data_IF_416050410378
#
_entry.id   IF_416050410378
#
_cell.length_a   1.000
_cell.length_b   1.000
_cell.length_c   1.000
_cell.angle_alpha   90.00
_cell.angle_beta   90.00
_cell.angle_gamma   90.00
#
_symmetry.space_group_name_H-M   'P 1'
#
loop_
_entity.id
_entity.type
_entity.pdbx_description
1 polymer ?
#
# COMPACT_ATOMS: atom_id res chain seq x y z
N UNK A 1 7.55 -1.51 -14.69
CA UNK A 1 6.91 -2.58 -13.63
C UNK A 1 6.93 -2.02 -12.75
N UNK A 2 5.84 -1.36 -12.23
CA UNK A 2 5.79 -0.18 -11.20
C UNK A 2 6.69 -0.50 -9.73
N UNK A 3 7.27 0.61 -9.52
CA UNK A 3 7.60 0.47 -8.21
C UNK A 3 7.28 1.34 -6.93
N UNK A 4 7.07 0.83 -6.15
CA UNK A 4 6.33 1.45 -5.04
C UNK A 4 7.57 2.14 -4.14
N UNK A 5 7.50 3.30 -3.11
CA UNK A 5 8.35 3.57 -2.22
C UNK A 5 8.44 3.05 -0.96
N UNK A 6 8.82 3.57 -0.34
CA UNK A 6 8.73 2.91 1.00
C UNK A 6 7.54 3.40 1.71
N UNK A 7 7.37 4.42 1.39
CA UNK A 7 6.04 4.90 1.78
C UNK A 7 4.53 4.84 1.42
N UNK A 8 4.51 4.47 0.01
CA UNK A 8 3.81 3.97 -0.28
C UNK A 8 3.55 2.26 0.18
N UNK A 9 4.54 1.73 0.11
CA UNK A 9 4.94 0.06 0.55
C UNK A 9 4.16 0.30 2.23
N UNK A 10 4.20 1.23 2.93
CA UNK A 10 3.67 1.24 4.65
C UNK A 10 2.70 1.53 4.50
N UNK A 11 1.96 2.04 3.78
CA UNK A 11 0.53 2.36 3.51
C UNK A 11 -0.31 1.15 3.05
N UNK A 12 0.16 0.26 2.03
CA UNK A 12 -0.42 -0.27 1.15
C UNK A 12 -0.51 -1.65 2.37
N UNK A 13 0.19 -1.71 3.09
CA UNK A 13 0.27 -2.60 4.11
C UNK A 13 -0.63 -2.75 5.42
N UNK A 14 -1.33 -1.06 5.48
CA UNK A 14 -2.06 -0.76 6.65
C UNK A 14 -3.72 -1.27 5.95
N UNK A 15 -3.59 -1.76 4.16
CA UNK A 15 -4.95 -2.34 4.19
C UNK A 15 -5.14 -3.98 3.74
N UNK A 16 -5.88 -4.24 4.25
CA UNK A 16 -6.68 -6.19 3.74
C UNK A 16 -7.48 -6.08 2.75
N UNK A 17 -6.83 -7.24 2.20
CA UNK A 17 -8.31 -7.91 1.37
C UNK A 17 -7.32 -7.37 -0.15
N UNK A 18 -8.49 -7.88 -0.82
CA UNK A 18 -8.17 -7.79 -2.47
C UNK A 18 -8.07 -6.24 -3.12
N UNK A 19 -7.50 -6.07 -4.58
CA UNK A 19 -7.27 -5.13 -5.03
C UNK A 19 -8.60 -4.26 -5.36
N UNK A 20 -9.39 -4.29 -5.27
CA UNK A 20 -10.94 -3.93 -5.33
C UNK A 20 -11.28 -3.44 -3.59
N UNK A 21 -10.72 -4.00 -2.97
CA UNK A 21 -11.37 -3.68 -1.62
C UNK A 21 -10.29 -2.51 -0.87
N UNK A 22 -9.05 -2.99 -1.03
CA UNK A 22 -8.02 -1.96 -1.13
C UNK A 22 -8.13 -0.47 -1.57
N UNK A 23 -8.73 -0.42 -2.82
CA UNK A 23 -8.86 0.68 -3.48
C UNK A 23 -10.38 1.58 -2.98
N UNK A 24 -10.77 0.95 -2.58
CA UNK A 24 -12.20 1.40 -2.10
C UNK A 24 -11.41 1.84 -0.97
N UNK A 25 -11.28 1.19 0.40
CA UNK A 25 -10.94 1.57 1.43
C UNK A 25 -9.81 3.07 1.33
N UNK A 26 -9.50 2.77 0.31
CA UNK A 26 -8.01 4.12 0.32
C UNK A 26 -9.14 5.41 -0.15
N UNK A 27 -9.86 5.17 -0.94
CA UNK A 27 -10.75 6.13 -1.42
C UNK A 27 -11.50 6.72 -0.29
N UNK A 28 -12.05 6.10 0.48
CA UNK A 28 -12.48 6.07 1.84
C UNK A 28 -12.14 7.18 2.73
N UNK A 29 -10.48 6.70 2.94
CA UNK A 29 -9.50 7.66 3.69
C UNK A 29 -9.10 8.44 3.43
N UNK A 30 -8.90 8.89 1.82
CA UNK A 30 -9.12 10.64 1.19
C UNK A 30 -9.94 11.24 1.43
N UNK A 31 -11.34 10.74 1.47
CA UNK A 31 -12.63 11.78 1.87
C UNK A 31 -12.46 12.20 3.20
N UNK A 32 -11.30 11.49 4.01
CA UNK A 32 -11.51 11.79 5.10
C UNK A 32 -10.37 12.75 5.71
N UNK A 33 -9.52 12.36 4.91
CA UNK A 33 -8.47 13.81 4.75
C UNK A 33 -8.55 14.98 4.17
N UNK A 34 -9.91 14.68 3.06
CA UNK A 34 -9.96 15.67 2.42
C UNK A 34 -11.05 16.64 3.44
N UNK A 35 -11.75 16.09 4.07
CA UNK A 35 -13.20 16.74 5.14
C UNK A 35 -11.87 17.43 6.33
N UNK A 36 -11.09 16.87 6.61
CA UNK A 36 -10.29 17.88 8.14
C UNK A 36 -8.88 17.95 7.28
N UNK A 37 -8.55 18.02 6.16
CA UNK A 37 -7.60 19.26 5.47
C UNK A 37 -6.45 18.84 6.18
N UNK A 38 -5.87 17.73 6.98
CA UNK A 38 -4.73 17.78 7.92
C UNK A 38 -3.44 17.36 7.48
N UNK A 39 -3.88 16.55 6.24
CA UNK A 39 -2.37 15.68 5.85
C UNK A 39 -2.95 15.94 4.19
N UNK A 40 -2.30 16.79 3.36
CA UNK A 40 -2.42 17.31 2.50
C UNK A 40 -1.18 16.04 1.66
N UNK A 41 -0.26 15.94 2.63
CA UNK A 41 1.10 14.95 1.64
C UNK A 41 0.39 13.56 2.06
N UNK A 42 -0.31 12.91 2.70
CA UNK A 42 -0.95 11.63 2.67
C UNK A 42 -2.00 11.81 2.01
N UNK A 43 -2.30 12.32 1.47
CA UNK A 43 -3.64 12.51 0.92
C UNK A 43 -3.15 12.58 -1.15
N UNK A 44 -2.28 12.76 -1.18
CA UNK A 44 -1.13 13.05 -2.49
C UNK A 44 -0.50 11.26 -2.38
N UNK A 45 -0.02 10.83 -1.28
CA UNK A 45 0.58 9.55 -1.46
C UNK A 45 -0.76 8.48 -1.49
N UNK A 46 -1.46 8.51 -1.16
CA UNK A 46 -2.99 7.82 -1.49
C UNK A 46 -3.40 7.58 -2.85
N UNK A 47 -3.57 9.02 -3.26
CA UNK A 47 -4.02 9.28 -4.62
C UNK A 47 -3.41 8.63 -5.66
N UNK A 48 -1.88 9.16 -5.50
CA UNK A 48 -0.93 8.71 -6.53
C UNK A 48 -0.89 6.65 -5.86
N UNK A 49 -1.50 6.24 -4.73
CA UNK A 49 -0.69 4.83 -5.31
C UNK A 49 -2.70 4.17 -5.45
N UNK A 50 -3.57 4.92 -5.80
CA UNK A 50 -4.79 4.47 -6.01
C UNK A 50 -4.49 4.58 -7.68
N UNK A 51 -4.08 5.12 -7.96
CA UNK A 51 -4.12 5.27 -9.83
C UNK A 51 -2.89 4.16 -9.92
N UNK A 52 -1.67 3.86 -8.93
CA UNK A 52 -0.77 2.56 -9.78
C UNK A 52 -1.82 1.60 -9.39
N UNK A 53 -2.42 1.33 -8.46
CA UNK A 53 -3.29 0.03 -8.13
C UNK A 53 -4.15 0.21 -8.98
N UNK A 54 -5.06 0.79 -9.61
CA UNK A 54 -6.15 0.80 -10.81
C UNK A 54 -5.49 0.42 -12.13
N UNK A 55 -4.24 0.36 -12.10
CA UNK A 55 -3.48 -0.06 -13.73
C UNK A 55 -2.95 -0.82 -14.14
N UNK A 56 -2.82 -1.38 -12.73
CA UNK A 56 -1.79 -2.53 -12.36
C UNK A 56 -3.35 -4.03 -12.62
N UNK A 57 -2.70 -5.36 -12.78
CA UNK A 57 -3.54 -6.35 -13.06
C UNK A 57 -3.87 -6.79 -11.55
N UNK A 58 -4.69 -7.36 -11.57
CA UNK A 58 -4.76 -8.36 -10.11
C UNK A 58 -3.67 -9.26 -9.71
N UNK A 59 -2.81 -10.17 -10.64
CA UNK A 59 -1.53 -10.14 -10.39
C UNK A 59 -0.10 -9.39 -10.04
N UNK A 60 -0.27 -8.42 -10.75
CA UNK A 60 0.87 -7.56 -9.79
C UNK A 60 0.33 -6.79 -8.40
N UNK A 61 -0.84 -6.45 -8.60
CA UNK A 61 -1.38 -6.29 -7.09
C UNK A 61 -0.63 -7.06 -6.09
N UNK A 62 -1.10 -8.33 -6.47
CA UNK A 62 -0.61 -9.22 -5.47
C UNK A 62 1.14 -9.55 -4.99
N UNK A 63 1.37 -9.15 -6.26
CA UNK A 63 2.92 -9.26 -6.00
C UNK A 63 3.86 -8.33 -5.66
N UNK A 64 2.95 -6.88 -5.66
CA UNK A 64 3.01 -5.51 -4.97
C UNK A 64 3.55 -5.31 -3.41
N UNK A 65 1.94 -6.36 -3.10
CA UNK A 65 1.40 -6.48 -1.49
C UNK A 65 2.09 -7.63 -1.17
N UNK A 66 2.54 -9.12 -1.76
CA UNK A 66 3.96 -9.15 -1.18
C UNK A 66 5.15 -8.85 -0.74
N UNK A 67 5.52 -7.72 -1.66
CA UNK A 67 7.12 -7.81 -1.67
C UNK A 67 6.93 -6.58 -0.45
N UNK A 68 5.72 -5.55 -0.34
CA UNK A 68 5.67 -4.69 1.00
C UNK A 68 5.95 -5.92 2.33
N UNK A 69 5.17 -6.61 2.42
CA UNK A 69 5.48 -7.54 3.47
C UNK A 69 7.02 -7.80 3.54
N UNK A 70 7.33 -8.75 2.44
CA UNK A 70 8.71 -9.15 2.73
C UNK A 70 9.39 -7.99 3.34
N UNK A 71 9.24 -6.68 2.71
CA UNK A 71 10.02 -5.59 3.60
C UNK A 71 9.83 -5.38 4.85
N UNK A 72 8.30 -5.76 5.23
CA UNK A 72 8.22 -5.24 6.94
C UNK A 72 8.60 -6.73 7.51
N UNK A 73 8.98 -8.04 7.19
CA UNK A 73 9.26 -9.17 7.78
C UNK A 73 10.80 -9.54 7.82
N UNK A 74 11.37 -8.57 6.98
CA UNK A 74 12.92 -9.20 6.70
C UNK A 74 13.28 -9.20 7.71
N UNK A 75 13.64 -8.81 8.51
CA UNK A 75 14.04 -8.68 10.46
C UNK A 75 14.00 -10.30 10.71
N UNK A 76 12.54 -10.57 11.10
CA UNK A 76 12.02 -11.74 11.18
C UNK A 76 12.64 -12.93 10.29
N UNK A 77 12.82 -12.69 9.31
CA UNK A 77 12.87 -13.93 8.40
C UNK A 77 14.21 -13.98 8.39
N UNK A 78 15.63 -13.22 8.77
CA UNK A 78 16.93 -13.60 9.29
C UNK A 78 16.34 -14.25 10.52
N UNK A 79 15.91 -13.75 11.61
CA UNK A 79 15.92 -14.40 13.10
C UNK A 79 15.33 -15.96 12.56
N UNK A 80 14.52 -16.09 12.07
CA UNK A 80 14.21 -17.40 11.50
C UNK A 80 14.91 -18.79 10.93
N UNK A 81 15.79 -17.92 10.42
CA UNK A 81 16.65 -18.64 9.29
C UNK A 81 17.95 -19.21 10.08
N UNK A 82 18.41 -18.35 11.36
CA UNK A 82 19.44 -18.60 12.40
C UNK A 82 19.06 -19.79 13.32
N UNK A 83 17.59 -19.88 13.77
CA UNK A 83 17.35 -21.14 14.34
C UNK A 83 17.29 -22.16 13.15
#
# INVERSE_FOLDING_TARGET
>A
MMRLTEEQKMILNCYEGGKTKVIRDMHRSMEELENTGEDPEMLELLENLIVQLESCTNKEFFQMKKESLLDSEEEEMETSIEV
#
